data_IF_092920428256
#
_entry.id   IF_092920428256
#
_cell.length_a   1.000
_cell.length_b   1.000
_cell.length_c   1.000
_cell.angle_alpha   90.00
_cell.angle_beta   90.00
_cell.angle_gamma   90.00
#
_symmetry.space_group_name_H-M   'P 1'
#
loop_
_entity.id
_entity.type
_entity.pdbx_description
1 polymer ?
#
# COMPACT_ATOMS: atom_id res chain seq x y z
N UNK A 1 14.48 -4.54 -6.20
CA UNK A 1 13.43 -3.98 -6.76
C UNK A 1 13.35 -2.46 -5.94
N UNK A 2 13.23 -1.12 -6.16
CA UNK A 2 13.24 -0.02 -5.34
C UNK A 2 11.36 0.25 -5.82
N UNK A 3 11.23 0.95 -4.69
CA UNK A 3 9.16 0.93 -4.75
C UNK A 3 9.78 2.43 -4.06
N UNK A 4 8.77 3.51 -4.75
CA UNK A 4 8.44 4.78 -4.65
C UNK A 4 7.14 5.27 -4.26
N UNK A 5 6.74 5.72 -2.82
CA UNK A 5 5.50 6.65 -2.44
C UNK A 5 4.93 7.54 -3.32
N UNK A 6 4.05 7.56 -4.26
CA UNK A 6 3.69 8.63 -4.93
C UNK A 6 2.97 9.54 -4.61
N UNK A 7 2.78 10.72 -4.51
CA UNK A 7 1.77 11.59 -4.20
C UNK A 7 0.79 12.28 -5.32
N UNK A 8 -0.24 11.88 -5.90
CA UNK A 8 -1.33 12.92 -6.66
C UNK A 8 -2.50 12.98 -6.22
N UNK A 9 -2.50 14.34 -6.80
CA UNK A 9 -3.40 15.56 -6.68
C UNK A 9 -4.22 15.68 -7.64
N UNK A 10 -5.62 14.90 -7.33
CA UNK A 10 -6.63 15.37 -7.86
C UNK A 10 -7.38 16.29 -8.43
N UNK A 11 -7.22 17.48 -7.03
CA UNK A 11 -7.63 18.65 -7.10
C UNK A 11 -7.64 19.16 -5.80
N UNK A 12 -7.44 20.54 -5.64
CA UNK A 12 -7.16 21.73 -4.78
C UNK A 12 -7.38 20.47 -3.25
N UNK A 13 -8.00 19.72 -3.07
CA UNK A 13 -8.66 19.64 -1.34
C UNK A 13 -8.57 17.35 -1.67
N UNK A 14 -8.26 17.45 -2.47
CA UNK A 14 -7.81 15.83 -2.70
C UNK A 14 -6.94 15.37 -3.42
N UNK A 15 -6.10 14.17 -2.52
CA UNK A 15 -4.89 13.73 -2.76
C UNK A 15 -5.04 12.53 -2.77
N UNK A 16 -3.88 11.61 -3.41
CA UNK A 16 -4.32 10.20 -3.22
C UNK A 16 -2.62 9.83 -3.67
N UNK A 17 -2.47 8.23 -2.95
CA UNK A 17 -1.14 7.65 -2.79
C UNK A 17 -1.15 6.93 -3.55
N UNK A 18 -0.11 6.65 -4.41
CA UNK A 18 0.45 4.91 -4.98
C UNK A 18 1.62 4.42 -4.53
N UNK A 19 2.01 3.36 -4.65
CA UNK A 19 3.54 2.77 -4.61
C UNK A 19 3.65 2.50 -5.91
N UNK A 20 4.89 3.02 -6.37
CA UNK A 20 5.46 2.27 -8.15
C UNK A 20 6.78 1.70 -7.76
N UNK A 21 6.87 1.38 -8.78
CA UNK A 21 8.18 0.17 -8.80
C UNK A 21 9.11 1.33 -9.62
N UNK A 22 10.51 1.38 -10.22
CA UNK A 22 12.06 1.43 -10.41
C UNK A 22 11.16 2.44 -11.69
N UNK A 23 10.39 1.69 -12.29
CA UNK A 23 9.92 2.47 -14.21
C UNK A 23 9.01 3.31 -13.73
N UNK A 24 8.08 3.41 -12.62
CA UNK A 24 7.12 4.00 -12.29
C UNK A 24 5.83 3.96 -12.42
N UNK A 25 5.88 2.58 -12.43
CA UNK A 25 4.51 2.14 -12.89
C UNK A 25 4.10 1.45 -11.48
N UNK A 26 2.47 1.41 -11.00
CA UNK A 26 2.09 1.23 -10.33
C UNK A 26 1.88 -0.66 -9.62
N UNK A 27 2.19 -0.69 -8.51
CA UNK A 27 2.03 -1.95 -7.86
C UNK A 27 0.40 -2.17 -7.76
N UNK A 28 0.28 -3.05 -8.91
CA UNK A 28 -1.66 -3.32 -8.99
C UNK A 28 -1.80 -3.89 -7.51
N UNK A 29 -1.64 -4.92 -6.67
CA UNK A 29 -2.40 -4.72 -5.00
C UNK A 29 -2.62 -3.89 -4.52
N UNK A 30 -1.62 -2.91 -4.43
CA UNK A 30 -1.55 -2.07 -3.59
C UNK A 30 -2.38 -0.78 -4.15
N UNK A 31 -2.52 -0.62 -5.77
CA UNK A 31 -3.45 0.28 -6.10
C UNK A 31 -4.67 -0.19 -5.52
N UNK A 32 -5.25 -1.55 -5.64
CA UNK A 32 -6.32 -2.11 -5.76
C UNK A 32 -6.91 -1.79 -4.08
N UNK A 33 -5.97 -2.44 -2.92
CA UNK A 33 -6.00 -1.79 -1.27
C UNK A 33 -6.48 -0.08 -0.89
N UNK A 34 -5.77 0.68 -2.21
CA UNK A 34 -5.78 1.86 -1.51
C UNK A 34 -6.78 2.75 -2.23
N UNK A 35 -7.52 2.26 -2.99
CA UNK A 35 -8.91 2.47 -3.86
C UNK A 35 -9.90 1.79 -2.98
N UNK A 36 -9.62 0.49 -2.25
CA UNK A 36 -10.98 0.26 -1.11
C UNK A 36 -10.64 0.76 -0.08
N UNK A 37 -9.45 0.90 0.84
CA UNK A 37 -9.73 2.16 1.89
C UNK A 37 -10.57 3.38 1.23
N UNK A 38 -10.05 4.02 -0.14
CA UNK A 38 -10.47 5.00 0.10
C UNK A 38 -12.40 4.77 -0.07
N UNK A 39 -12.46 4.02 -0.66
CA UNK A 39 -14.20 3.61 -0.61
C UNK A 39 -14.44 3.42 0.68
N UNK A 40 -13.93 2.88 1.57
CA UNK A 40 -14.35 2.75 2.82
C UNK A 40 -14.11 4.13 3.83
N UNK A 41 -14.31 5.16 3.05
CA UNK A 41 -13.96 6.59 3.83
C UNK A 41 -12.93 6.78 4.85
N UNK A 42 -11.68 6.17 4.21
CA UNK A 42 -10.41 6.61 5.19
C UNK A 42 -9.72 8.34 4.30
N UNK A 43 -9.20 8.86 5.38
CA UNK A 43 -8.30 9.87 5.06
C UNK A 43 -7.07 9.96 4.31
N UNK A 44 -7.04 10.95 3.94
CA UNK A 44 -5.80 10.66 2.71
C UNK A 44 -4.32 10.18 3.75
N UNK A 45 -4.15 11.22 4.76
CA UNK A 45 -3.51 10.40 5.76
C UNK A 45 -3.49 8.85 6.19
N UNK A 46 -4.46 8.82 6.37
CA UNK A 46 -4.39 7.32 6.78
C UNK A 46 -3.65 6.08 5.34
N UNK A 47 -4.07 6.83 4.47
CA UNK A 47 -4.27 5.89 3.16
C UNK A 47 -2.32 6.40 2.64
N UNK A 48 -1.62 7.21 3.45
CA UNK A 48 -0.48 7.97 3.20
C UNK A 48 0.27 6.77 4.14
N UNK A 49 0.01 6.74 5.17
CA UNK A 49 0.79 5.70 6.45
C UNK A 49 0.46 4.30 6.26
N UNK A 50 -0.42 3.79 5.33
CA UNK A 50 -0.66 2.97 4.78
C UNK A 50 0.38 2.34 3.29
N UNK A 51 0.48 3.10 3.09
CA UNK A 51 1.15 2.99 2.03
C UNK A 51 2.69 3.35 2.16
N UNK A 52 3.05 3.59 2.69
CA UNK A 52 4.33 3.76 3.79
C UNK A 52 4.71 2.36 4.05
N UNK A 53 3.52 1.92 5.01
CA UNK A 53 3.59 0.63 5.55
C UNK A 53 3.73 -0.92 5.13
N UNK A 54 3.00 -0.38 3.48
CA UNK A 54 2.79 -1.74 2.32
C UNK A 54 4.45 -1.63 1.61
N UNK A 55 5.15 -0.08 1.11
CA UNK A 55 6.32 -0.37 0.98
C UNK A 55 7.45 -1.40 1.72
N UNK A 56 7.18 -0.61 3.17
CA UNK A 56 7.90 -1.45 4.27
C UNK A 56 7.81 -3.03 4.21
N UNK A 57 6.64 -3.52 3.96
CA UNK A 57 5.97 -4.99 3.82
C UNK A 57 7.03 -5.59 2.40
N UNK A 58 6.80 -4.88 1.17
CA UNK A 58 7.28 -5.46 -0.04
C UNK A 58 8.73 -5.28 0.31
N UNK A 59 9.20 -4.13 0.93
CA UNK A 59 11.30 -4.63 1.09
C UNK A 59 11.11 -5.70 1.84
N UNK A 60 10.31 -6.41 2.89
CA UNK A 60 10.69 -6.85 3.70
C UNK A 60 10.40 -8.48 2.91
N UNK A 61 9.35 -8.65 1.87
CA UNK A 61 9.31 -9.81 0.95
C UNK A 61 10.13 -9.92 -0.19
N UNK A 62 11.49 -9.17 -0.26
CA UNK A 62 12.55 -8.93 -1.45
C UNK A 62 13.51 -9.34 -0.45
N UNK A 63 13.56 -9.14 1.24
CA UNK A 63 14.65 -9.77 1.72
C UNK A 63 14.62 -11.41 1.81
N UNK A 64 13.25 -11.62 2.32
CA UNK A 64 13.04 -13.55 2.00
C UNK A 64 13.08 -13.93 1.10
N UNK A 65 12.93 -13.13 -0.10
CA UNK A 65 13.23 -13.88 -1.62
C UNK A 65 11.84 -14.48 -2.22
N UNK A 66 10.93 -13.27 -1.62
CA UNK A 66 9.25 -13.55 -1.94
C UNK A 66 8.99 -12.82 -3.15
N UNK A 67 8.53 -13.73 -4.53
CA UNK A 67 7.58 -12.30 -5.08
C UNK A 67 6.73 -11.79 -4.25
N UNK A 68 6.57 -9.99 -4.98
CA UNK A 68 5.61 -9.27 -4.58
C UNK A 68 4.02 -10.30 -5.62
N UNK A 69 4.61 -10.58 -7.19
CA UNK A 69 3.28 -10.91 -7.38
C UNK A 69 2.58 -12.26 -6.95
N UNK A 70 2.83 -12.74 -5.75
CA UNK A 70 2.11 -13.64 -5.25
C UNK A 70 1.31 -12.87 -4.19
N UNK A 71 1.19 -11.61 -3.95
CA UNK A 71 0.48 -10.54 -2.86
C UNK A 71 -0.67 -10.47 -3.23
N UNK A 72 -1.70 -10.41 -3.05
CA UNK A 72 -3.00 -10.04 -3.20
C UNK A 72 -3.76 -9.40 -2.68
N UNK A 73 -4.81 -8.67 -2.58
CA UNK A 73 -5.81 -7.76 -2.00
C UNK A 73 -6.03 -8.11 -0.56
N UNK A 74 -6.65 -9.63 -0.45
CA UNK A 74 -6.83 -10.02 0.72
C UNK A 74 -5.25 -9.96 1.36
N UNK A 75 -4.40 -10.53 0.96
CA UNK A 75 -3.21 -10.49 1.72
C UNK A 75 -2.67 -9.19 2.59
N UNK A 76 -3.04 -7.72 1.61
CA UNK A 76 -2.84 -6.74 1.82
C UNK A 76 -3.58 -6.48 3.20
N UNK A 77 -4.86 -6.25 3.14
CA UNK A 77 -5.67 -6.24 3.94
C UNK A 77 -5.26 -6.99 5.67
N UNK A 78 -5.16 -8.15 5.42
CA UNK A 78 -4.84 -9.11 6.50
C UNK A 78 -3.28 -8.47 6.86
N UNK A 79 -2.47 -7.99 6.42
CA UNK A 79 -1.19 -7.10 6.61
C UNK A 79 -1.56 -5.90 7.72
N UNK A 80 -2.84 -5.33 6.77
CA UNK A 80 -2.85 -4.05 7.94
C UNK A 80 -3.82 -4.10 8.65
N UNK A 81 -4.71 -5.11 8.65
CA UNK A 81 -5.30 -5.50 10.03
C UNK A 81 -4.30 -6.08 11.36
N UNK A 82 -3.01 -7.04 10.98
CA UNK A 82 -2.22 -7.15 11.89
C UNK A 82 -1.23 -6.06 12.45
N UNK A 83 -0.99 -5.06 11.86
CA UNK A 83 -0.39 -3.50 11.92
C UNK A 83 -1.38 -2.96 13.18
N UNK A 84 -2.69 -2.96 12.92
CA UNK A 84 -3.70 -2.44 13.54
C UNK A 84 -3.92 -3.20 15.23
N UNK A 85 -4.14 -4.34 15.08
CA UNK A 85 -4.29 -5.10 16.40
C UNK A 85 -3.51 -6.36 16.21
N UNK A 86 -1.75 -6.07 16.06
CA UNK A 86 -1.29 -7.17 16.43
C UNK A 86 -0.91 -8.09 17.81
N UNK A 87 -2.02 -8.01 18.72
CA UNK A 87 -2.03 -8.27 20.26
C UNK A 87 -2.95 -9.51 19.84
N UNK A 88 -3.97 -9.07 19.02
CA UNK A 88 -5.43 -10.23 18.84
C UNK A 88 -5.04 -10.75 17.28
N UNK A 89 -3.95 -11.18 16.90
CA UNK A 89 -3.95 -12.02 16.11
C UNK A 89 -2.87 -13.02 16.36
#
# INVERSE_FOLDING_TARGET
MNMKVQEIRIDATKKRYLLVDEKGFPITPVAKYLKYIDNCGRSHNTQKTYCYALKMYFKYLKLIDLSYRCVTLNTLIDFIEYLRNPYEN
#
